data_IF_280430132570
#
_entry.id   IF_280430132570
#
_cell.length_a   1.000
_cell.length_b   1.000
_cell.length_c   1.000
_cell.angle_alpha   90.00
_cell.angle_beta   90.00
_cell.angle_gamma   90.00
#
_symmetry.space_group_name_H-M   'P 1'
#
loop_
_entity.id
_entity.type
_entity.pdbx_description
1 polymer ?
#
# COMPACT_ATOMS: atom_id res chain seq x y z
N UNK A 1 -4.06 1.95 -8.81
CA UNK A 1 -4.71 0.76 -8.56
C UNK A 1 -6.17 0.34 -8.44
N UNK A 2 -6.85 0.60 -7.62
CA UNK A 2 -8.25 0.37 -7.60
C UNK A 2 -9.13 0.79 -8.42
N UNK A 3 -8.76 2.11 -9.12
CA UNK A 3 -9.47 2.64 -10.26
C UNK A 3 -9.28 2.01 -11.85
N UNK A 4 -8.28 1.37 -11.40
CA UNK A 4 -7.73 0.55 -12.75
C UNK A 4 -8.84 -1.29 -12.93
N UNK A 5 -8.35 -1.71 -11.58
CA UNK A 5 -9.11 -2.69 -11.14
C UNK A 5 -10.33 -2.94 -11.39
N UNK A 6 -11.20 -1.80 -10.86
CA UNK A 6 -12.51 -1.58 -10.90
C UNK A 6 -12.80 -1.41 -12.71
N UNK A 7 -12.22 -0.27 -13.45
CA UNK A 7 -12.41 0.01 -14.61
C UNK A 7 -12.17 -1.05 -15.19
N UNK A 8 -11.52 -1.71 -15.34
CA UNK A 8 -11.32 -3.35 -16.23
C UNK A 8 -12.44 -4.02 -15.91
N UNK A 9 -12.73 -4.60 -14.75
CA UNK A 9 -14.05 -5.20 -14.44
C UNK A 9 -14.98 -5.23 -14.71
N UNK A 10 -15.46 -3.65 -14.23
CA UNK A 10 -16.81 -2.96 -15.10
C UNK A 10 -17.18 -3.19 -16.45
N UNK A 11 -15.54 -3.02 -17.13
CA UNK A 11 -15.88 -3.26 -18.66
C UNK A 11 -16.07 -4.60 -18.91
N UNK A 12 -16.02 -5.26 -18.30
CA UNK A 12 -16.01 -7.23 -18.10
C UNK A 12 -17.58 -7.75 -17.66
N UNK A 13 -18.24 -6.42 -16.76
CA UNK A 13 -19.44 -6.63 -16.89
C UNK A 13 -20.60 -5.78 -17.58
N UNK A 14 -19.96 -5.45 -18.79
CA UNK A 14 -20.51 -4.85 -19.68
C UNK A 14 -20.97 -3.46 -20.05
N UNK A 15 -20.28 -2.45 -18.84
CA UNK A 15 -20.15 -1.09 -18.41
C UNK A 15 -19.26 -0.26 -19.45
N UNK A 16 -19.62 1.05 -20.03
CA UNK A 16 -19.06 1.67 -20.67
C UNK A 16 -18.08 2.70 -19.03
N UNK A 17 -16.62 2.97 -19.40
CA UNK A 17 -16.00 3.19 -18.20
C UNK A 17 -15.06 4.38 -18.79
N UNK A 18 -14.82 5.39 -18.23
CA UNK A 18 -13.49 5.95 -18.46
C UNK A 18 -13.18 6.48 -17.00
N UNK A 19 -11.93 6.46 -17.12
CA UNK A 19 -10.89 6.62 -15.68
C UNK A 19 -10.50 8.14 -15.82
N UNK A 20 -10.69 9.10 -14.59
CA UNK A 20 -9.98 10.30 -14.78
C UNK A 20 -8.66 10.31 -13.53
N UNK A 21 -7.18 10.60 -14.18
CA UNK A 21 -6.36 10.64 -12.95
C UNK A 21 -6.12 12.47 -12.87
N UNK A 22 -5.51 12.25 -11.84
CA UNK A 22 -5.18 13.68 -11.41
C UNK A 22 -3.97 13.91 -12.13
N UNK A 23 -2.98 13.01 -11.40
CA UNK A 23 -1.72 12.74 -12.32
C UNK A 23 -1.63 13.16 -14.02
N UNK A 24 -0.48 14.54 -14.52
CA UNK A 24 -0.58 14.77 -15.68
C UNK A 24 0.25 13.70 -16.57
N UNK A 25 1.42 13.00 -15.39
CA UNK A 25 2.65 12.41 -15.57
C UNK A 25 2.02 10.88 -15.69
N UNK A 26 2.98 10.07 -16.39
CA UNK A 26 3.19 8.41 -16.44
C UNK A 26 3.51 8.17 -14.75
N UNK A 27 2.60 7.25 -14.31
CA UNK A 27 2.85 7.00 -12.26
C UNK A 27 3.31 5.67 -12.44
N UNK A 28 4.05 5.57 -13.77
CA UNK A 28 5.37 3.76 -13.62
C UNK A 28 6.75 4.86 -12.67
N UNK A 29 7.49 4.01 -12.29
CA UNK A 29 8.83 4.75 -11.19
C UNK A 29 8.34 4.64 -9.18
N UNK A 30 6.39 5.02 -9.80
CA UNK A 30 6.04 5.08 -8.16
C UNK A 30 6.07 3.92 -7.20
N UNK A 31 6.10 3.89 -6.15
CA UNK A 31 5.54 2.70 -5.32
C UNK A 31 7.03 1.96 -4.75
N UNK A 32 6.52 0.82 -4.21
CA UNK A 32 7.71 -0.32 -3.43
C UNK A 32 7.79 -0.96 -3.69
N UNK A 33 8.03 -2.44 -3.07
CA UNK A 33 7.82 -4.01 -3.05
C UNK A 33 6.66 -3.96 -2.59
N UNK A 34 5.73 -4.86 -3.33
CA UNK A 34 4.56 -5.21 -2.40
C UNK A 34 4.83 -7.00 -2.09
N UNK A 35 3.65 -7.66 -1.41
CA UNK A 35 3.58 -9.37 -1.66
C UNK A 35 2.39 -9.48 -2.23
N UNK A 36 2.48 -10.02 -3.51
CA UNK A 36 1.63 -10.51 -4.34
C UNK A 36 0.53 -11.59 -3.60
N UNK A 37 -0.42 -11.61 -2.75
CA UNK A 37 -1.08 -12.55 -2.44
C UNK A 37 -1.98 -13.18 -3.28
N UNK A 38 -2.19 -14.44 -3.06
CA UNK A 38 -2.75 -15.29 -3.56
C UNK A 38 -4.32 -14.80 -4.28
N UNK A 39 -5.23 -13.92 -3.71
CA UNK A 39 -6.59 -13.65 -4.10
C UNK A 39 -5.86 -12.32 -5.37
N UNK A 40 -4.98 -12.07 -5.11
CA UNK A 40 -4.63 -10.72 -6.21
C UNK A 40 -4.22 -11.38 -7.53
N UNK A 41 -3.22 -12.32 -7.40
CA UNK A 41 -2.79 -13.01 -8.59
C UNK A 41 -3.82 -13.84 -9.16
N UNK A 42 -5.49 -14.36 -8.59
CA UNK A 42 -6.22 -15.29 -8.71
C UNK A 42 -7.37 -13.95 -9.46
N UNK A 43 -7.32 -12.80 -8.96
CA UNK A 43 -7.93 -11.77 -9.72
C UNK A 43 -7.57 -10.97 -11.26
N UNK A 44 -6.17 -10.96 -10.97
CA UNK A 44 -5.24 -10.66 -12.37
C UNK A 44 -5.35 -12.06 -13.16
N UNK A 45 -5.30 -13.30 -12.87
CA UNK A 45 -5.57 -14.04 -13.78
C UNK A 45 -7.11 -14.33 -14.64
N UNK A 46 -8.09 -13.84 -13.79
CA UNK A 46 -9.45 -14.11 -14.34
C UNK A 46 -9.70 -12.58 -14.92
N UNK A 47 -8.88 -11.92 -15.01
CA UNK A 47 -8.38 -10.53 -16.15
C UNK A 47 -7.72 -10.67 -17.10
N UNK A 48 -7.23 -12.10 -17.44
CA UNK A 48 -6.54 -12.67 -18.56
C UNK A 48 -5.21 -11.85 -18.80
N UNK A 49 -4.72 -11.08 -17.27
CA UNK A 49 -3.65 -10.89 -17.42
C UNK A 49 -2.45 -11.52 -17.10
N UNK A 50 -0.96 -11.69 -17.75
CA UNK A 50 -0.08 -12.85 -17.39
C UNK A 50 0.12 -12.50 -16.06
N UNK A 51 0.40 -13.27 -15.57
CA UNK A 51 0.71 -13.58 -13.81
C UNK A 51 1.96 -14.48 -13.89
N UNK A 52 2.47 -15.38 -14.88
CA UNK A 52 3.50 -16.12 -14.47
C UNK A 52 4.76 -15.83 -14.02
N UNK A 53 5.10 -14.68 -14.82
CA UNK A 53 6.17 -13.65 -14.16
C UNK A 53 5.96 -11.77 -13.61
N UNK A 54 4.94 -12.35 -12.60
CA UNK A 54 4.68 -11.35 -11.49
C UNK A 54 5.71 -10.98 -10.62
N UNK A 55 6.78 -11.64 -10.13
CA UNK A 55 7.88 -11.06 -9.19
C UNK A 55 8.76 -12.19 -9.04
N UNK A 56 9.72 -11.78 -8.40
CA UNK A 56 10.35 -12.64 -7.18
C UNK A 56 9.55 -13.93 -6.10
N UNK A 57 9.91 -14.99 -6.60
CA UNK A 57 9.65 -15.95 -5.68
C UNK A 57 10.34 -16.01 -4.81
N UNK A 58 10.54 -16.47 -2.92
CA UNK A 58 11.36 -16.79 -2.57
C UNK A 58 10.57 -18.13 -1.79
N UNK A 59 11.43 -18.66 -0.76
CA UNK A 59 10.14 -19.58 -0.01
C UNK A 59 10.62 -19.74 1.49
N UNK A 60 11.34 -18.47 1.66
CA UNK A 60 12.37 -18.76 2.90
C UNK A 60 12.13 -17.21 3.62
N UNK A 61 12.18 -17.05 5.10
CA UNK A 61 11.67 -15.39 5.84
C UNK A 61 12.90 -15.89 6.92
N UNK A 62 13.78 -15.04 7.23
CA UNK A 62 15.04 -14.74 8.56
C UNK A 62 14.43 -13.79 9.49
N UNK A 63 14.84 -14.11 10.72
CA UNK A 63 15.19 -12.99 11.43
C UNK A 63 16.57 -13.20 11.86
N UNK A 64 17.11 -12.02 11.79
CA UNK A 64 18.78 -12.00 12.04
C UNK A 64 18.44 -10.57 13.29
N UNK A 65 19.36 -11.30 14.39
CA UNK A 65 19.62 -10.30 15.93
C UNK A 65 20.10 -9.10 15.53
N UNK A 66 20.48 -8.26 16.41
CA UNK A 66 21.61 -6.68 16.55
C UNK A 66 22.91 -7.27 16.49
N UNK A 67 23.43 -8.38 16.11
CA UNK A 67 24.92 -8.66 15.93
C UNK A 67 24.66 -9.65 14.38
N UNK A 68 23.69 -9.54 13.93
CA UNK A 68 23.42 -10.53 12.12
C UNK A 68 23.62 -11.89 12.69
N UNK A 69 23.02 -12.68 14.11
CA UNK A 69 23.16 -13.55 13.40
C UNK A 69 21.53 -14.03 13.62
N UNK A 70 21.19 -15.43 12.86
CA UNK A 70 19.96 -15.87 12.31
C UNK A 70 19.46 -16.29 13.76
N UNK A 71 18.58 -15.45 14.23
CA UNK A 71 17.77 -16.29 15.13
C UNK A 71 16.16 -17.38 14.96
N UNK A 72 15.36 -16.69 13.66
CA UNK A 72 14.19 -17.16 13.41
C UNK A 72 14.26 -17.85 11.88
N UNK A 73 14.59 -18.84 11.31
CA UNK A 73 14.21 -19.51 9.99
C UNK A 73 12.40 -19.99 10.03
N UNK A 74 11.41 -19.24 8.72
CA UNK A 74 11.15 -20.63 8.56
C UNK A 74 9.95 -20.61 7.16
N UNK A 75 9.46 -21.92 6.14
CA UNK A 75 9.23 -21.80 5.32
C UNK A 75 8.10 -20.69 5.20
N UNK A 76 7.80 -20.04 4.19
CA UNK A 76 6.64 -19.32 3.81
C UNK A 76 6.89 -18.63 2.76
N UNK A 77 6.16 -19.81 1.32
CA UNK A 77 6.80 -18.77 0.18
C UNK A 77 5.63 -18.15 -0.53
N UNK A 78 5.69 -16.83 -0.94
CA UNK A 78 5.67 -15.79 -1.46
C UNK A 78 6.22 -15.24 -2.82
N UNK A 79 5.31 -14.41 -3.43
CA UNK A 79 6.13 -14.01 -4.64
C UNK A 79 5.45 -12.35 -4.06
N UNK A 80 6.85 -11.95 -4.62
CA UNK A 80 7.51 -10.31 -4.43
C UNK A 80 7.57 -9.56 -5.42
N UNK A 81 6.38 -8.70 -5.10
CA UNK A 81 6.43 -7.70 -6.99
C UNK A 81 6.76 -6.68 -6.30
N UNK A 82 7.13 -5.40 -7.65
CA UNK A 82 7.21 -4.62 -7.83
C UNK A 82 5.38 -3.72 -7.90
N UNK A 83 5.24 -2.64 -6.35
CA UNK A 83 4.04 -2.14 -7.53
C UNK A 83 3.86 -1.45 -8.79
N UNK A 84 5.00 -1.07 -9.57
CA UNK A 84 4.75 -0.61 -10.78
C UNK A 84 4.32 -2.25 -11.78
N UNK A 85 4.95 -2.97 -11.24
CA UNK A 85 4.14 -4.18 -12.27
C UNK A 85 3.11 -4.44 -12.38
N UNK A 86 2.48 -4.41 -11.28
CA UNK A 86 0.93 -4.42 -11.12
C UNK A 86 0.17 -3.50 -11.77
N UNK A 87 0.81 -2.30 -11.63
CA UNK A 87 0.08 -1.06 -12.38
C UNK A 87 -0.01 -0.81 -13.49
N UNK A 88 1.54 -1.34 -14.02
CA UNK A 88 1.62 -1.72 -16.01
C UNK A 88 0.83 -2.79 -16.09
N UNK A 89 0.99 -3.75 -15.75
CA UNK A 89 -0.34 -5.15 -16.36
C UNK A 89 -1.64 -4.58 -16.46
N UNK A 90 -2.25 -3.60 -15.39
CA UNK A 90 -3.38 -3.31 -15.12
C UNK A 90 -3.96 -1.73 -16.51
N UNK A 91 -2.62 -0.67 -16.36
CA UNK A 91 -3.00 0.16 -17.26
C UNK A 91 -2.69 0.12 -18.52
N UNK A 92 -1.92 -1.24 -19.01
CA UNK A 92 -1.53 -1.57 -20.60
C UNK A 92 -3.33 -2.43 -20.83
N UNK A 93 -3.48 -2.86 -20.02
CA UNK A 93 -4.46 -3.87 -20.54
C UNK A 93 -5.83 -2.82 -20.35
N UNK A 94 -6.19 -1.78 -20.08
CA UNK A 94 -7.44 -0.63 -20.14
C UNK A 94 -6.84 0.48 -21.58
N UNK A 95 -8.11 0.25 -22.33
CA UNK A 95 -8.07 1.55 -23.52
C UNK A 95 -7.47 2.90 -23.20
N UNK A 96 -6.24 3.49 -24.02
CA UNK A 96 -6.07 4.70 -23.54
C UNK A 96 -6.43 5.46 -24.27
N UNK A 97 -7.72 5.86 -25.20
CA UNK A 97 -8.72 6.88 -25.55
C UNK A 97 -9.66 6.99 -24.13
N UNK A 98 -9.83 6.04 -23.12
CA UNK A 98 -10.73 6.21 -21.81
C UNK A 98 -9.69 6.37 -20.34
N UNK A 99 -8.25 6.62 -20.60
CA UNK A 99 -7.71 7.08 -19.34
C UNK A 99 -7.00 8.29 -19.31
N UNK A 100 -7.54 8.92 -18.87
CA UNK A 100 -7.65 10.94 -18.69
C UNK A 100 -6.88 10.97 -18.11
N UNK A 101 -5.30 11.70 -18.37
CA UNK A 101 -4.62 11.93 -17.54
C UNK A 101 -4.75 13.88 -17.23
N UNK A 102 -4.76 14.50 -15.49
CA UNK A 102 -4.20 15.52 -15.73
C UNK A 102 -5.67 16.02 -15.40
N UNK A 103 -6.62 15.15 -14.91
CA UNK A 103 -7.84 15.24 -14.61
C UNK A 103 -8.72 15.31 -13.19
N UNK A 104 -8.21 16.40 -12.01
CA UNK A 104 -7.99 16.05 -10.97
C UNK A 104 -10.01 16.73 -10.63
N UNK A 105 -10.86 15.78 -9.70
CA UNK A 105 -12.17 16.00 -9.22
C UNK A 105 -11.56 16.88 -8.44
N UNK A 106 -12.86 18.02 -8.67
CA UNK A 106 -12.90 19.09 -7.85
C UNK A 106 -13.68 19.14 -7.14
N UNK A 107 -14.97 18.77 -7.83
CA UNK A 107 -16.46 18.54 -6.87
C UNK A 107 -17.51 17.13 -7.51
N UNK A 108 -18.54 16.78 -6.83
CA UNK A 108 -19.52 15.90 -7.46
C UNK A 108 -20.76 16.57 -7.17
N UNK A 109 -21.35 16.25 -7.97
CA UNK A 109 -23.59 16.51 -7.43
C UNK A 109 -23.53 15.26 -8.28
N UNK A 110 -25.07 14.71 -7.41
CA UNK A 110 -25.58 13.36 -7.94
C UNK A 110 -27.40 13.93 -7.73
N UNK A 111 -27.74 13.32 -8.54
CA UNK A 111 -29.62 13.35 -8.55
C UNK A 111 -29.53 11.78 -8.39
N UNK A 112 -31.07 11.62 -8.44
CA UNK A 112 -31.67 10.22 -8.54
C UNK A 112 -31.51 9.20 -9.93
N UNK A 113 -31.16 10.08 -10.82
CA UNK A 113 -30.79 9.31 -12.24
C UNK A 113 -29.04 9.50 -12.66
N UNK A 114 -28.71 10.27 -12.26
CA UNK A 114 -27.08 10.42 -12.89
C UNK A 114 -26.32 11.72 -11.12
N UNK A 115 -24.95 11.03 -11.45
CA UNK A 115 -23.98 11.97 -11.21
C UNK A 115 -23.16 12.94 -11.60
N UNK A 116 -22.62 14.29 -11.57
CA UNK A 116 -21.78 14.84 -12.21
C UNK A 116 -20.65 15.33 -11.53
N UNK A 117 -19.45 14.53 -12.00
CA UNK A 117 -18.29 14.90 -11.78
C UNK A 117 -17.68 16.55 -12.56
N UNK A 118 -17.21 16.90 -11.42
CA UNK A 118 -16.50 18.59 -11.80
C UNK A 118 -15.18 17.99 -11.38
N UNK A 119 -14.57 18.52 -12.67
CA UNK A 119 -13.08 18.64 -12.45
C UNK A 119 -12.27 19.85 -12.53
N UNK A 120 -11.02 20.18 -12.22
CA UNK A 120 -9.96 21.36 -11.75
C UNK A 120 -10.09 22.14 -13.15
N UNK A 121 -10.20 21.83 -14.43
CA UNK A 121 -10.27 21.98 -15.64
C UNK A 121 -11.19 22.78 -15.81
N UNK A 122 -12.53 22.97 -15.45
CA UNK A 122 -13.66 23.27 -15.52
C UNK A 122 -14.35 22.12 -16.38
N UNK A 123 -14.23 21.28 -16.89
CA UNK A 123 -14.69 19.78 -17.53
C UNK A 123 -16.10 19.53 -16.69
N UNK A 124 -17.29 19.12 -16.95
CA UNK A 124 -18.25 18.23 -16.22
C UNK A 124 -18.63 17.02 -17.19
N UNK A 125 -18.58 15.83 -16.41
CA UNK A 125 -18.82 14.41 -16.92
C UNK A 125 -19.82 13.90 -16.14
N UNK A 126 -21.12 14.01 -17.39
CA UNK A 126 -22.23 12.68 -16.03
C UNK A 126 -22.24 11.72 -16.75
N UNK A 127 -22.91 10.71 -15.66
CA UNK A 127 -22.60 9.43 -15.59
C UNK A 127 -23.60 8.61 -14.91
N UNK A 128 -23.66 7.69 -15.08
CA UNK A 128 -25.03 6.85 -14.04
C UNK A 128 -24.48 6.43 -13.22
N UNK A 129 -22.60 6.44 -12.96
CA UNK A 129 -22.18 5.93 -11.21
C UNK A 129 -20.79 6.68 -11.73
N UNK A 130 -20.63 7.06 -10.31
CA UNK A 130 -19.33 6.96 -10.23
C UNK A 130 -18.53 6.29 -9.35
N UNK A 131 -17.10 5.89 -9.34
CA UNK A 131 -16.31 5.14 -8.26
C UNK A 131 -15.45 6.34 -8.09
N UNK A 132 -15.13 6.48 -6.41
CA UNK A 132 -13.96 7.21 -5.90
C UNK A 132 -13.19 5.98 -5.72
N UNK A 133 -11.97 6.40 -6.21
CA UNK A 133 -10.62 5.17 -6.38
C UNK A 133 -9.64 6.38 -6.22
N UNK A 134 -9.45 7.37 -5.27
CA UNK A 134 -8.23 8.39 -5.54
C UNK A 134 -7.76 8.56 -4.36
N UNK A 135 -7.60 7.42 -3.34
CA UNK A 135 -6.61 6.99 -2.74
C UNK A 135 -6.62 7.80 -1.22
N UNK A 136 -5.99 8.01 -0.59
CA UNK A 136 -5.88 8.12 0.99
C UNK A 136 -7.01 9.48 1.04
N UNK A 137 -6.07 10.38 0.27
CA UNK A 137 -6.83 11.95 0.18
C UNK A 137 -7.89 11.87 -0.77
N UNK A 138 -8.65 11.32 -0.78
CA UNK A 138 -9.74 11.07 -2.03
C UNK A 138 -10.63 12.51 -1.75
N UNK A 139 -11.13 13.02 -2.32
CA UNK A 139 -11.73 13.87 -2.68
C UNK A 139 -13.38 13.96 -3.01
N UNK A 140 -13.96 12.76 -2.97
CA UNK A 140 -14.50 12.14 -3.37
C UNK A 140 -15.43 11.76 -2.00
N UNK A 141 -14.42 10.94 -0.99
CA UNK A 141 -14.71 10.71 0.40
C UNK A 141 -14.73 11.58 1.02
N UNK A 142 -14.37 12.74 1.00
CA UNK A 142 -14.32 14.30 2.31
C UNK A 142 -15.28 14.88 1.65
N UNK A 143 -15.87 14.92 0.39
CA UNK A 143 -17.36 15.26 -0.17
C UNK A 143 -18.67 14.70 0.77
N UNK A 144 -18.74 13.17 0.77
CA UNK A 144 -19.30 12.23 0.94
C UNK A 144 -19.46 12.24 2.63
N UNK A 145 -18.51 11.82 3.13
CA UNK A 145 -17.66 11.78 4.38
C UNK A 145 -16.96 12.49 4.77
N UNK A 146 -17.15 13.94 5.51
CA UNK A 146 -16.21 14.74 5.72
C UNK A 146 -15.98 13.99 6.86
N UNK A 147 -16.52 14.05 8.33
CA UNK A 147 -15.50 13.16 9.19
C UNK A 147 -14.60 11.92 8.95
N UNK A 148 -14.70 11.02 8.34
CA UNK A 148 -13.89 10.50 7.64
C UNK A 148 -12.20 11.05 6.89
N UNK A 149 -11.76 10.99 9.02
CA UNK A 149 -9.81 11.62 8.09
C UNK A 149 -9.44 10.03 8.26
N UNK A 150 -8.04 10.15 7.77
CA UNK A 150 -6.84 9.75 7.97
C UNK A 150 -6.38 9.82 9.38
N UNK A 151 -6.24 8.99 10.54
CA UNK A 151 -5.49 9.16 11.86
C UNK A 151 -4.38 8.34 11.50
N UNK A 152 -2.91 8.64 12.12
CA UNK A 152 -1.81 8.59 11.56
C UNK A 152 -1.46 7.60 12.96
N UNK A 153 -0.63 6.52 12.76
CA UNK A 153 -0.58 5.36 13.24
C UNK A 153 0.31 5.01 14.48
N UNK A 154 1.40 7.11 15.02
CA UNK A 154 2.24 7.14 15.89
C UNK A 154 3.48 6.27 14.94
N UNK A 155 3.22 5.86 13.87
CA UNK A 155 5.05 5.62 13.39
C UNK A 155 5.42 6.07 11.98
N UNK A 156 6.71 6.07 11.70
CA UNK A 156 6.99 6.18 9.87
C UNK A 156 7.58 5.06 9.69
N UNK A 157 7.56 4.58 8.22
CA UNK A 157 8.55 4.16 7.39
C UNK A 157 9.52 4.46 6.71
N UNK A 158 10.37 4.49 6.62
CA UNK A 158 12.24 4.92 5.97
C UNK A 158 11.82 3.40 4.84
N UNK A 159 12.12 3.87 3.56
CA UNK A 159 11.65 3.27 2.48
C UNK A 159 12.42 2.84 1.30
N UNK A 160 12.77 1.96 0.61
CA UNK A 160 14.04 2.48 -0.44
C UNK A 160 13.96 1.62 -1.47
N UNK A 161 14.22 1.26 -2.81
CA UNK A 161 14.73 0.46 -3.70
C UNK A 161 16.42 0.18 -3.77
N UNK A 162 17.20 -0.47 -3.53
CA UNK A 162 18.42 -0.81 -4.24
C UNK A 162 18.91 -1.75 -5.04
N UNK A 163 19.11 -1.38 -6.07
CA UNK A 163 19.97 -1.93 -7.17
C UNK A 163 20.72 -3.25 -6.54
N UNK A 164 20.34 -4.68 -7.06
CA UNK A 164 21.13 -6.00 -6.68
C UNK A 164 22.50 -5.79 -6.60
N UNK A 165 22.95 -5.39 -7.85
CA UNK A 165 24.57 -4.83 -8.56
C UNK A 165 25.35 -4.29 -7.40
N UNK A 166 24.38 -3.39 -6.48
CA UNK A 166 25.21 -2.76 -5.54
C UNK A 166 25.52 -3.23 -4.15
N UNK A 167 25.03 -4.40 -4.21
CA UNK A 167 25.10 -4.96 -2.80
C UNK A 167 26.45 -5.64 -2.44
N UNK A 168 27.15 -5.88 -1.61
CA UNK A 168 27.92 -6.28 -1.41
C UNK A 168 27.91 -7.94 -1.37
N UNK A 169 29.10 -8.79 -1.85
CA UNK A 169 29.08 -9.72 -2.50
C UNK A 169 28.53 -10.66 -1.09
N UNK A 170 29.00 -10.50 0.24
CA UNK A 170 28.58 -11.51 1.52
C UNK A 170 27.62 -10.65 1.87
N UNK A 171 26.83 -9.35 1.83
CA UNK A 171 25.59 -9.35 2.30
C UNK A 171 24.54 -9.66 1.51
N UNK A 172 24.84 -9.90 0.02
CA UNK A 172 23.99 -10.17 -0.79
C UNK A 172 23.46 -11.99 -0.23
N UNK A 173 24.43 -12.95 -0.48
CA UNK A 173 24.43 -14.10 -0.36
C UNK A 173 23.96 -14.49 1.21
N UNK A 174 23.71 -13.27 2.14
CA UNK A 174 23.15 -13.57 3.54
C UNK A 174 21.38 -13.44 3.49
N UNK A 175 21.50 -12.41 2.46
CA UNK A 175 19.43 -11.58 2.92
C UNK A 175 18.96 -11.46 1.09
N UNK A 176 19.71 -11.86 -0.18
CA UNK A 176 19.22 -11.25 -1.09
C UNK A 176 18.38 -12.38 -1.63
N UNK A 177 17.77 -13.48 -1.58
CA UNK A 177 17.27 -14.62 -1.55
C UNK A 177 15.73 -14.65 -0.87
N UNK A 178 15.71 -13.93 0.33
CA UNK A 178 14.93 -14.13 1.69
C UNK A 178 14.30 -13.14 1.72
N UNK A 179 12.97 -13.12 2.66
CA UNK A 179 12.32 -11.81 3.30
C UNK A 179 13.12 -12.06 5.00
N UNK A 180 13.86 -11.63 4.75
CA UNK A 180 14.47 -10.82 6.06
C UNK A 180 14.46 -9.64 7.04
N UNK A 181 14.36 -10.14 8.70
CA UNK A 181 13.69 -8.92 9.49
C UNK A 181 14.71 -8.71 10.24
N UNK A 182 14.84 -7.98 11.14
CA UNK A 182 15.14 -7.48 12.06
C UNK A 182 14.56 -6.81 13.15
N UNK A 183 14.72 -7.08 14.64
CA UNK A 183 13.53 -6.10 15.36
C UNK A 183 14.25 -5.81 16.72
N UNK A 184 14.67 -4.28 16.17
CA UNK A 184 15.32 -3.42 16.85
C UNK A 184 14.01 -3.42 18.33
N UNK A 185 14.04 -2.50 19.67
CA UNK A 185 13.27 -2.85 20.27
C UNK A 185 12.37 -1.53 19.75
N UNK A 186 10.88 -2.11 19.75
CA UNK A 186 9.48 -1.16 19.02
C UNK A 186 9.82 -0.91 17.52
N UNK A 187 10.56 -1.22 16.73
CA UNK A 187 10.86 -0.86 15.33
C UNK A 187 10.76 -2.42 14.65
N UNK A 188 10.77 -2.52 13.28
CA UNK A 188 10.70 -3.48 12.20
C UNK A 188 11.63 -3.23 11.39
N UNK A 189 12.40 -3.54 10.83
CA UNK A 189 13.22 -3.43 9.97
C UNK A 189 12.95 -5.04 9.12
N UNK A 190 13.11 -4.44 7.34
CA UNK A 190 12.78 -5.45 6.61
C UNK A 190 13.18 -5.63 5.20
N UNK A 191 13.42 -6.49 4.57
CA UNK A 191 14.22 -6.43 3.41
C UNK A 191 13.97 -7.54 2.30
N UNK A 192 13.42 -7.42 1.06
CA UNK A 192 13.15 -8.78 0.30
C UNK A 192 13.56 -8.27 -1.49
N UNK A 193 13.93 -9.18 -2.03
CA UNK A 193 14.05 -9.44 -3.56
C UNK A 193 12.91 -8.95 -4.25
N UNK A 194 13.18 -7.79 -5.17
CA UNK A 194 11.75 -8.01 -6.47
C UNK A 194 12.46 -7.48 -7.69
N UNK A 195 11.57 -7.58 -8.74
CA UNK A 195 12.17 -7.50 -9.85
C UNK A 195 12.62 -5.93 -9.90
N UNK A 196 13.87 -5.84 -10.78
CA UNK A 196 14.08 -4.62 -11.38
C UNK A 196 13.60 -3.93 -12.41
N UNK A 197 14.00 -2.92 -12.80
CA UNK A 197 13.42 -1.97 -13.93
C UNK A 197 12.13 -2.85 -15.23
N UNK A 198 11.20 -2.84 -15.34
CA UNK A 198 10.99 -3.07 -16.87
C UNK A 198 10.71 -4.90 -16.45
N UNK A 199 10.35 -4.85 -14.82
CA UNK A 199 10.02 -6.44 -14.46
C UNK A 199 11.35 -7.27 -14.48
N UNK A 200 12.60 -6.99 -14.54
CA UNK A 200 13.60 -7.95 -15.33
C UNK A 200 14.17 -8.63 -13.83
N UNK A 201 13.71 -10.09 -14.04
CA UNK A 201 13.57 -11.06 -12.97
C UNK A 201 14.96 -11.88 -12.74
N UNK A 202 16.18 -11.77 -13.95
CA UNK A 202 17.29 -12.21 -13.74
C UNK A 202 18.19 -11.75 -12.90
N UNK A 203 19.08 -12.70 -12.20
CA UNK A 203 20.26 -12.29 -10.77
C UNK A 203 21.01 -11.38 -11.68
N UNK A 204 21.05 -10.67 -10.73
CA UNK A 204 22.38 -9.45 -10.86
C UNK A 204 21.45 -8.38 -11.12
N UNK A 205 20.75 -7.78 -11.82
CA UNK A 205 19.16 -6.89 -12.19
C UNK A 205 17.97 -6.80 -11.49
N UNK A 206 17.69 -7.59 -10.32
CA UNK A 206 16.76 -7.30 -9.56
C UNK A 206 17.13 -5.77 -8.38
N UNK A 207 15.59 -5.81 -7.99
CA UNK A 207 16.26 -4.56 -6.93
C UNK A 207 16.24 -5.21 -5.71
N UNK A 208 16.50 -4.54 -4.32
CA UNK A 208 15.94 -5.32 -3.01
C UNK A 208 15.28 -4.12 -2.21
N UNK A 209 13.93 -4.47 -2.02
CA UNK A 209 13.28 -3.46 -1.08
C UNK A 209 12.97 -3.81 -0.10
N UNK A 210 13.27 -1.94 0.86
CA UNK A 210 13.63 -2.12 2.26
C UNK A 210 13.02 -1.28 3.07
N UNK A 211 12.57 -1.86 3.76
CA UNK A 211 11.14 -1.01 4.66
C UNK A 211 12.04 -1.31 6.66
N UNK A 212 11.98 0.21 6.79
CA UNK A 212 12.33 0.46 8.67
C UNK A 212 11.31 0.58 9.08
N UNK A 213 10.28 0.55 9.83
CA UNK A 213 9.39 1.32 10.58
C UNK A 213 9.77 1.64 11.79
N UNK A 214 9.54 2.57 12.37
CA UNK A 214 9.96 3.64 13.20
C UNK A 214 9.02 4.58 14.06
N UNK A 215 9.14 4.24 15.51
CA UNK A 215 7.67 5.06 15.99
C UNK A 215 8.06 6.36 16.16
N UNK A 216 6.90 6.90 15.81
CA UNK A 216 7.31 8.92 15.96
C UNK A 216 6.18 9.36 16.04
N UNK A 217 6.17 10.20 17.75
CA UNK A 217 5.03 11.21 18.22
C UNK A 217 4.78 12.09 16.97
N UNK A 218 3.66 12.04 16.93
CA UNK A 218 2.68 13.07 15.96
C UNK A 218 2.89 14.47 16.21
N UNK A 219 2.97 15.09 17.31
CA UNK A 219 3.61 16.22 18.00
C UNK A 219 4.89 16.72 17.76
N UNK A 220 5.63 16.04 17.57
CA UNK A 220 7.17 16.41 18.01
C UNK A 220 7.77 15.65 16.61
N UNK A 221 8.15 14.27 16.65
CA UNK A 221 9.07 13.21 15.65
C UNK A 221 8.04 13.81 14.14
N UNK A 222 7.04 13.10 14.28
CA UNK A 222 6.68 13.59 13.01
C UNK A 222 6.56 14.61 12.37
N UNK A 223 5.95 16.03 12.93
CA UNK A 223 6.07 16.89 12.18
C UNK A 223 7.92 17.51 11.83
N UNK A 224 8.36 17.28 12.76
CA UNK A 224 9.92 17.64 12.16
C UNK A 224 10.53 16.75 10.99
N UNK A 225 10.05 15.29 10.44
CA UNK A 225 10.42 14.98 9.66
C UNK A 225 9.67 15.11 8.58
N UNK A 226 8.14 15.89 8.63
CA UNK A 226 7.69 15.94 7.59
C UNK A 226 7.63 17.57 7.12
N UNK A 227 8.88 18.48 7.95
CA UNK A 227 9.01 19.54 7.56
C UNK A 227 10.22 19.43 6.83
N UNK A 228 10.21 20.18 5.35
CA UNK A 228 11.26 20.57 4.75
C UNK A 228 12.35 21.85 5.37
N UNK A 229 13.10 22.01 4.70
CA UNK A 229 14.65 23.01 4.59
C UNK A 229 13.77 24.41 4.36
N UNK A 230 13.21 24.68 3.84
CA UNK A 230 12.31 26.18 4.08
C UNK A 230 11.31 26.30 5.10
N UNK A 231 11.04 25.32 6.08
CA UNK A 231 10.41 25.30 6.78
C UNK A 231 8.78 24.80 6.62
N UNK A 232 8.64 24.61 5.91
CA UNK A 232 7.30 24.07 5.17
C UNK A 232 7.38 22.71 5.64
N UNK A 233 5.80 22.61 6.57
CA UNK A 233 5.09 21.26 6.89
C UNK A 233 4.08 20.29 6.24
N UNK A 234 4.37 19.53 5.55
CA UNK A 234 3.91 18.49 4.78
C UNK A 234 2.29 17.93 5.78
N UNK A 235 1.75 17.59 5.33
CA UNK A 235 0.35 17.16 6.06
C UNK A 235 0.55 15.55 6.01
N UNK A 236 0.48 15.13 5.21
CA UNK A 236 0.49 13.58 4.77
C UNK A 236 1.73 12.96 4.86
N UNK A 237 2.71 13.22 3.56
CA UNK A 237 4.03 12.53 3.49
C UNK A 237 4.49 14.10 2.79
N UNK A 238 5.65 14.01 2.49
CA UNK A 238 6.85 14.59 2.17
C UNK A 238 7.39 13.56 0.72
N UNK A 239 7.38 15.00 -0.12
CA UNK A 239 8.44 14.30 -1.03
C UNK A 239 10.14 13.88 -0.86
N UNK A 240 10.78 13.29 -1.69
CA UNK A 240 11.79 12.21 -1.19
C UNK A 240 12.98 13.56 -1.33
N UNK A 241 12.94 14.10 -2.41
CA UNK A 241 13.73 15.39 -2.65
C UNK A 241 13.96 16.41 -1.57
N UNK A 242 12.45 16.44 -0.77
CA UNK A 242 12.22 17.76 0.16
C UNK A 242 13.06 16.88 1.83
N UNK A 243 12.78 15.83 1.96
CA UNK A 243 13.35 15.66 3.12
C UNK A 243 14.62 16.04 3.36
N UNK A 244 14.78 16.68 4.95
CA UNK A 244 16.14 17.18 5.29
C UNK A 244 16.93 16.33 5.11
N UNK A 245 18.31 16.74 5.40
CA UNK A 245 19.55 16.40 5.17
C UNK A 245 19.96 15.76 6.47
N UNK A 246 19.57 16.46 7.26
CA UNK A 246 19.73 15.83 9.07
C UNK A 246 18.64 14.61 9.19
N UNK A 247 17.25 14.82 8.93
CA UNK A 247 16.51 13.52 8.83
C UNK A 247 17.07 11.91 8.40
N UNK A 248 17.92 12.33 7.06
CA UNK A 248 18.45 11.28 6.77
C UNK A 248 19.93 10.89 7.28
N UNK A 249 20.36 12.21 8.04
CA UNK A 249 21.65 11.64 8.73
C UNK A 249 21.15 11.15 9.92
N UNK A 250 20.35 11.59 10.75
CA UNK A 250 19.74 10.97 11.56
C UNK A 250 19.60 8.95 11.84
N UNK A 251 19.15 9.48 10.81
CA UNK A 251 17.60 7.61 10.09
C UNK A 251 19.36 6.60 10.09
N UNK A 252 20.27 7.04 9.58
CA UNK A 252 21.89 6.68 9.20
C UNK A 252 22.46 6.38 10.47
N UNK A 253 22.81 7.28 11.10
CA UNK A 253 23.18 6.86 12.95
C UNK A 253 22.93 5.89 13.98
N UNK A 254 21.65 6.51 13.12
CA UNK A 254 20.15 5.39 13.96
C UNK A 254 20.61 3.54 13.42
N UNK A 255 20.90 3.88 12.11
CA UNK A 255 21.57 2.14 11.68
C UNK A 255 22.20 1.78 12.17
N UNK A 256 23.36 2.52 12.42
CA UNK A 256 24.51 2.27 13.04
C UNK A 256 24.81 1.24 14.43
N UNK A 257 23.99 1.80 15.30
CA UNK A 257 23.56 1.58 16.62
C UNK A 257 22.68 0.45 16.80
N UNK A 258 21.07 0.50 15.80
CA UNK A 258 20.06 -0.30 16.15
C UNK A 258 19.93 -1.31 15.66
N UNK A 259 20.17 -1.67 14.45
CA UNK A 259 20.24 -2.91 13.37
C UNK A 259 21.58 -3.65 13.07
N UNK A 260 20.86 -5.10 12.83
CA UNK A 260 21.96 -6.31 12.47
C UNK A 260 23.54 -5.32 11.40
N UNK A 261 24.18 -5.72 11.92
CA UNK A 261 25.79 -5.40 10.43
C UNK A 261 25.41 -5.36 9.19
N UNK A 262 24.60 -6.51 8.47
CA UNK A 262 24.34 -6.79 6.96
C UNK A 262 23.22 -5.54 7.04
N UNK A 263 22.45 -5.29 7.34
CA UNK A 263 21.51 -4.04 7.42
C UNK A 263 22.08 -2.28 7.49
N UNK A 264 23.43 -2.16 7.95
CA UNK A 264 24.02 -1.20 8.48
C UNK A 264 24.61 -0.76 6.89
N UNK A 265 24.64 -2.09 6.41
CA UNK A 265 25.46 -2.04 4.90
C UNK A 265 24.59 -1.71 3.58
N UNK A 266 23.18 -2.38 3.82
CA UNK A 266 22.20 -1.45 2.87
C UNK A 266 21.68 -0.05 3.01
N UNK A 267 21.73 -0.11 4.50
CA UNK A 267 21.02 1.14 4.62
C UNK A 267 22.37 2.60 4.16
N UNK A 268 23.60 2.28 4.54
CA UNK A 268 24.16 3.20 3.81
C UNK A 268 24.47 3.02 2.03
N UNK A 269 23.38 2.23 1.52
CA UNK A 269 23.79 2.13 0.26
C UNK A 269 21.89 2.86 -0.63
N UNK A 270 21.45 3.45 0.52
CA UNK A 270 20.04 4.72 0.37
C UNK A 270 21.18 5.45 -0.06
N UNK A 271 20.01 6.07 -1.31
CA UNK A 271 20.43 7.60 -1.97
C UNK A 271 19.16 8.30 -1.67
N UNK A 272 17.99 7.97 -1.90
CA UNK A 272 17.44 8.98 -1.97
C UNK A 272 16.01 8.01 -1.35
N UNK A 273 16.06 8.04 0.00
CA UNK A 273 14.83 6.97 1.27
C UNK A 273 13.66 7.86 0.86
N UNK A 274 12.73 7.15 1.19
CA UNK A 274 11.27 7.91 1.36
C UNK A 274 10.82 7.78 2.48
N UNK A 275 10.26 8.83 2.86
CA UNK A 275 9.49 8.67 4.42
C UNK A 275 8.00 8.55 3.86
N UNK A 276 7.31 7.66 4.62
CA UNK A 276 5.91 6.93 4.65
C UNK A 276 5.27 6.75 6.12
N UNK A 277 4.77 8.15 6.48
CA UNK A 277 4.08 7.90 7.56
C UNK A 277 2.66 7.28 7.63
N UNK A 278 2.55 6.44 8.78
CA UNK A 278 1.29 5.21 8.53
C UNK A 278 0.41 5.85 9.13
N UNK A 279 -0.81 5.42 8.23
CA UNK A 279 -2.71 6.22 8.77
C UNK A 279 -3.07 4.87 8.72
N UNK A 280 -4.27 4.83 9.31
CA UNK A 280 -5.44 4.15 9.67
C UNK A 280 -6.51 4.83 8.51
N UNK A 281 -7.07 4.37 7.76
CA UNK A 281 -9.01 4.99 7.96
C UNK A 281 -9.54 3.85 7.45
N UNK A 282 -10.99 3.83 8.10
CA UNK A 282 -11.99 3.33 7.96
C UNK A 282 -13.36 3.95 7.81
N UNK A 283 -13.75 3.77 6.54
CA UNK A 283 -15.39 4.29 6.74
C UNK A 283 -16.53 3.80 7.23
N UNK A 284 -17.57 4.43 7.54
CA UNK A 284 -18.97 3.53 8.01
C UNK A 284 -19.72 3.21 7.07
N UNK A 285 -19.30 3.73 5.40
CA UNK A 285 -20.16 3.29 4.39
C UNK A 285 -19.11 3.29 3.21
N UNK A 286 -19.85 2.80 2.09
CA UNK A 286 -18.86 2.36 0.36
C UNK A 286 -20.13 2.67 -0.30
N UNK A 287 -21.41 3.29 -0.30
CA UNK A 287 -22.01 3.76 -1.02
C UNK A 287 -22.99 4.99 -0.57
N UNK A 288 -23.27 5.71 -1.61
CA UNK A 288 -24.25 6.90 -1.33
C UNK A 288 -24.99 6.85 -2.54
N UNK A 289 -25.87 6.66 -2.72
CA UNK A 289 -26.66 6.98 -4.02
C UNK A 289 -26.36 6.18 -5.17
N UNK A 290 -25.17 7.08 -6.39
CA UNK A 290 -25.05 6.70 -7.79
C UNK A 290 -23.20 6.68 -7.31
N UNK A 291 -22.98 6.85 -6.06
CA UNK A 291 -21.59 7.03 -6.02
C UNK A 291 -20.67 5.78 -4.65
N UNK A 292 -19.60 4.87 -5.21
CA UNK A 292 -18.80 4.21 -4.58
C UNK A 292 -17.60 4.50 -4.31
N UNK A 293 -17.11 4.28 -2.98
CA UNK A 293 -15.99 4.42 -2.87
C UNK A 293 -14.95 3.00 -2.37
N UNK A 294 -13.97 2.96 -2.95
CA UNK A 294 -13.20 1.72 -2.90
C UNK A 294 -11.72 2.17 -2.76
N UNK A 295 -10.81 0.72 -2.31
CA UNK A 295 -9.86 0.61 -2.16
C UNK A 295 -9.27 1.41 -0.77
N UNK A 296 -7.94 2.40 -1.05
CA UNK A 296 -7.84 3.31 -0.36
C UNK A 296 -8.55 4.66 -0.10
N UNK A 297 -9.52 5.41 -1.00
CA UNK A 297 -10.50 5.84 -0.63
C UNK A 297 -11.30 5.85 0.28
N UNK A 298 -11.84 4.36 0.34
CA UNK A 298 -12.85 3.93 2.10
C UNK A 298 -11.84 3.22 3.03
N UNK A 299 -10.86 2.50 2.39
CA UNK A 299 -10.07 1.90 3.94
C UNK A 299 -8.37 1.57 3.53
N UNK A 300 -7.44 2.68 4.61
CA UNK A 300 -6.58 2.40 4.50
C UNK A 300 -6.00 1.39 5.76
N UNK A 301 -5.24 0.13 5.37
CA UNK A 301 -4.51 -0.79 6.23
C UNK A 301 -2.84 -0.51 6.87
N UNK A 302 -2.82 -0.40 7.36
CA UNK A 302 -1.26 -0.79 8.08
C UNK A 302 -0.10 -1.62 7.14
N UNK A 303 0.43 -1.29 6.86
CA UNK A 303 1.28 -2.20 5.54
C UNK A 303 1.81 -3.56 5.74
N UNK A 304 1.66 -4.21 7.66
CA UNK A 304 1.72 -5.22 7.74
C UNK A 304 1.29 -6.46 7.18
N UNK A 305 -0.25 -6.46 7.38
CA UNK A 305 -0.87 -7.52 6.59
C UNK A 305 -0.38 -7.33 5.13
N UNK A 306 0.18 -6.59 4.35
CA UNK A 306 0.23 -6.63 2.88
C UNK A 306 -0.67 -6.69 2.08
N UNK A 307 -2.54 -6.35 2.62
CA UNK A 307 -3.78 -6.93 1.76
C UNK A 307 -3.86 -5.19 0.90
N UNK A 308 -2.94 -4.05 1.05
CA UNK A 308 -3.54 -3.24 0.51
C UNK A 308 -4.33 -3.40 -0.85
N UNK A 309 -3.20 -3.74 -2.08
CA UNK A 309 -3.79 -3.98 -3.29
C UNK A 309 -5.14 -5.43 -3.79
N UNK A 310 -4.55 -6.20 -2.39
CA UNK A 310 -5.95 -7.46 -2.84
C UNK A 310 -7.29 -7.20 -2.31
N UNK A 311 -6.96 -6.24 -1.37
CA UNK A 311 -8.34 -5.87 -0.80
C UNK A 311 -8.90 -4.59 -2.01
N UNK A 312 -8.16 -3.95 -2.46
CA UNK A 312 -8.97 -3.31 -3.88
C UNK A 312 -9.22 -3.53 -4.90
N UNK A 313 -8.34 -4.99 -4.96
CA UNK A 313 -8.77 -6.31 -6.41
C UNK A 313 -10.05 -6.73 -5.82
N UNK A 314 -10.51 -7.13 -4.41
CA UNK A 314 -12.03 -7.88 -3.93
C UNK A 314 -12.84 -7.02 -3.89
N UNK A 315 -12.73 -5.40 -3.66
CA UNK A 315 -13.81 -4.38 -3.49
C UNK A 315 -14.34 -4.15 -4.97
N UNK A 316 -13.15 -4.22 -6.04
CA UNK A 316 -13.21 -4.03 -7.27
C UNK A 316 -14.11 -4.74 -8.50
N UNK A 317 -14.06 -5.97 -7.45
CA UNK A 317 -15.01 -7.66 -7.85
C UNK A 317 -16.45 -7.80 -7.67
N UNK A 318 -16.21 -7.04 -6.22
CA UNK A 318 -17.48 -7.04 -5.74
C UNK A 318 -18.19 -6.32 -6.14
N UNK A 319 -17.89 -4.97 -6.37
CA UNK A 319 -18.70 -4.00 -7.23
C UNK A 319 -19.19 -4.44 -8.24
N UNK A 320 -18.65 -4.87 -9.39
CA UNK A 320 -19.11 -5.13 -10.60
C UNK A 320 -19.61 -6.79 -10.52
N UNK A 321 -19.48 -7.35 -9.80
CA UNK A 321 -20.86 -8.83 -9.47
C UNK A 321 -22.02 -7.71 -8.96
N UNK A 322 -21.95 -6.65 -7.96
CA UNK A 322 -23.04 -6.36 -7.66
C UNK A 322 -23.69 -5.52 -9.20
N UNK A 323 -23.25 -4.83 -9.64
CA UNK A 323 -23.96 -4.42 -11.03
C UNK A 323 -24.02 -5.00 -11.90
N UNK A 324 -24.00 -6.76 -12.21
CA UNK A 324 -23.90 -7.33 -13.07
C UNK A 324 -25.39 -8.09 -12.69
N UNK A 325 -25.40 -8.49 -11.32
CA UNK A 325 -26.80 -9.27 -11.18
C UNK A 325 -27.50 -8.34 -10.34
N UNK A 326 -27.75 -7.03 -10.30
CA UNK A 326 -29.31 -6.28 -9.36
C UNK A 326 -29.55 -5.65 -10.22
N UNK A 327 -30.60 -5.42 -10.70
CA UNK A 327 -31.55 -4.80 -11.30
C UNK A 327 -31.13 -3.01 -11.58
N UNK A 328 -30.71 -2.62 -11.01
CA UNK A 328 -30.28 -0.92 -10.48
C UNK A 328 -29.09 -0.45 -9.47
N UNK A 329 -28.75 0.63 -10.33
CA UNK A 329 -27.28 0.87 -9.36
C UNK A 329 -27.62 1.16 -7.61
N UNK A 330 -28.41 1.87 -7.18
CA UNK A 330 -28.49 1.50 -6.04
C UNK A 330 -28.40 0.63 -5.31
N UNK A 331 -29.66 -0.12 -5.77
CA UNK A 331 -29.34 -1.74 -5.68
C UNK A 331 -28.33 -2.57 -5.01
N UNK A 332 -27.39 -2.22 -6.29
CA UNK A 332 -26.09 -2.88 -6.51
C UNK A 332 -25.39 -2.36 -5.88
N UNK A 333 -25.10 -0.99 -5.50
CA UNK A 333 -24.21 -0.67 -4.44
C UNK A 333 -24.25 -1.21 -2.48
N UNK A 334 -25.82 -1.12 -2.41
CA UNK A 334 -25.99 -1.72 -1.25
C UNK A 334 -25.66 -3.09 -0.80
N UNK A 335 -25.91 -4.02 -2.17
CA UNK A 335 -24.87 -5.30 -2.09
C UNK A 335 -23.55 -5.04 -1.97
N UNK A 336 -23.06 -4.52 -2.91
CA UNK A 336 -21.28 -4.28 -2.68
C UNK A 336 -20.97 -3.56 -1.36
N UNK A 337 -21.69 -2.49 -0.73
CA UNK A 337 -21.62 -2.25 0.59
C UNK A 337 -21.37 -3.40 1.80
N UNK A 338 -22.87 -4.10 1.47
CA UNK A 338 -22.79 -5.36 2.50
C UNK A 338 -22.56 -6.36 2.45
N UNK A 339 -21.24 -7.00 1.14
CA UNK A 339 -20.52 -7.90 0.49
C UNK A 339 -18.59 -7.29 1.23
N UNK A 340 -18.69 -5.77 1.56
CA UNK A 340 -17.18 -5.51 1.60
C UNK A 340 -17.18 -4.90 3.06
N UNK A 341 -17.91 -4.30 3.54
CA UNK A 341 -17.47 -3.09 4.18
C UNK A 341 -16.92 -4.07 5.99
N UNK A 342 -17.55 -5.19 5.75
CA UNK A 342 -17.05 -5.96 7.18
C UNK A 342 -15.64 -6.84 7.08
N UNK A 343 -15.51 -6.94 5.63
CA UNK A 343 -14.18 -7.62 5.49
C UNK A 343 -13.32 -6.60 5.45
N UNK A 344 -13.11 -5.25 5.07
CA UNK A 344 -12.15 -4.13 5.23
C UNK A 344 -12.46 -4.07 6.16
N UNK A 345 -13.18 -4.20 7.54
CA UNK A 345 -12.93 -3.84 9.13
C UNK A 345 -12.06 -4.75 9.60
N UNK A 346 -12.41 -5.93 9.54
CA UNK A 346 -11.03 -7.47 9.74
C UNK A 346 -9.78 -6.95 9.44
N UNK A 347 -9.56 -6.65 8.22
CA UNK A 347 -8.11 -6.44 7.48
C UNK A 347 -7.85 -4.79 8.28
N UNK A 348 -8.20 -4.18 8.83
CA UNK A 348 -8.36 -2.72 9.36
C UNK A 348 -7.46 -3.11 10.85
N UNK A 349 -8.38 -4.10 11.53
CA UNK A 349 -8.49 -4.73 12.71
C UNK A 349 -6.97 -5.51 12.88
N UNK A 350 -6.37 -6.38 11.99
CA UNK A 350 -5.73 -7.34 12.22
C UNK A 350 -4.58 -6.33 11.63
N UNK A 351 -4.69 -5.10 10.67
CA UNK A 351 -3.29 -4.36 10.66
C UNK A 351 -3.00 -3.59 11.75
N UNK A 352 -3.84 -3.36 12.41
CA UNK A 352 -3.79 -2.65 13.70
C UNK A 352 -3.07 -3.13 15.04
N UNK A 353 -3.81 -4.95 15.39
CA UNK A 353 -3.01 -5.71 16.17
C UNK A 353 -1.05 -5.98 15.26
N UNK A 354 -1.32 -5.82 14.24
CA UNK A 354 0.66 -6.16 14.16
C UNK A 354 1.52 -5.01 13.59
N UNK A 355 0.41 -3.95 14.04
CA UNK A 355 1.39 -2.79 14.04
C UNK A 355 1.42 -2.34 14.84
N UNK A 356 0.53 -2.80 16.09
CA UNK A 356 0.57 -2.13 17.63
C UNK A 356 1.57 -1.56 18.63
N UNK A 357 2.57 -2.67 18.50
CA UNK A 357 4.11 -2.39 18.94
C UNK A 357 4.83 -1.37 18.75
N UNK A 358 4.60 -0.83 17.14
CA UNK A 358 5.38 0.07 16.58
C UNK A 358 5.21 1.21 16.93
N UNK A 359 3.82 1.96 17.48
CA UNK A 359 3.27 3.52 17.65
C UNK A 359 4.65 3.92 19.01
N UNK A 360 4.13 5.05 19.09
CA UNK A 360 4.79 5.50 19.58
C UNK A 360 4.69 6.08 21.26
N UNK A 361 3.26 6.50 21.11
CA UNK A 361 2.28 5.57 22.32
C UNK A 361 0.99 4.90 22.11
N UNK A 362 0.67 4.42 23.23
CA UNK A 362 -0.17 3.27 23.34
C UNK A 362 -0.79 3.45 23.87
N UNK A 363 -2.48 3.34 24.23
CA UNK A 363 -3.68 3.21 25.19
C UNK A 363 -3.36 2.00 25.60
N UNK A 364 -3.95 1.38 26.40
CA UNK A 364 -4.31 0.06 27.58
C UNK A 364 -4.18 -1.09 26.44
N UNK A 365 -5.04 -0.88 25.90
CA UNK A 365 -5.78 -2.05 24.86
C UNK A 365 -4.55 -2.26 23.53
N UNK A 366 -4.21 -1.14 23.23
CA UNK A 366 -3.02 -1.47 22.30
C UNK A 366 -1.88 -1.84 22.69
N UNK A 367 -1.15 -1.42 23.87
CA UNK A 367 0.07 -2.30 24.68
C UNK A 367 -0.61 -3.44 24.98
N UNK A 368 -1.92 -4.26 25.42
CA UNK A 368 -2.03 -5.49 25.16
C UNK A 368 -1.82 -6.45 23.70
N UNK A 369 -2.34 -5.45 22.84
CA UNK A 369 -2.27 -6.20 21.70
C UNK A 369 -0.83 -6.39 21.22
N UNK A 370 0.09 -4.98 21.18
CA UNK A 370 1.60 -5.21 21.39
C UNK A 370 2.09 -6.04 21.62
N UNK A 371 1.81 -6.92 22.98
CA UNK A 371 2.59 -7.46 23.79
C UNK A 371 2.68 -8.60 23.01
N UNK A 372 1.38 -9.27 22.39
CA UNK A 372 0.93 -10.61 21.22
C UNK A 372 1.62 -10.54 19.98
N UNK A 373 2.06 -9.34 19.17
CA UNK A 373 2.69 -9.60 18.16
C UNK A 373 3.94 -8.64 17.80
N UNK A 374 4.60 -8.53 19.21
CA UNK A 374 6.03 -8.16 19.31
C UNK A 374 6.79 -9.35 19.41
N UNK A 375 6.64 -10.42 19.39
CA UNK A 375 7.50 -11.47 19.65
C UNK A 375 8.30 -12.04 18.05
N UNK A 376 9.72 -12.28 17.90
CA UNK A 376 10.27 -12.39 17.19
C UNK A 376 9.40 -13.84 16.06
N UNK A 377 8.59 -15.10 17.21
CA UNK A 377 8.06 -16.29 16.19
C UNK A 377 6.55 -15.13 15.74
N UNK A 378 5.63 -14.41 16.68
CA UNK A 378 4.91 -13.84 15.39
C UNK A 378 5.27 -13.17 14.53
N UNK A 379 6.21 -12.17 15.09
CA UNK A 379 6.38 -11.10 13.97
C UNK A 379 6.49 -12.18 12.36
N UNK A 380 7.34 -12.80 12.33
CA UNK A 380 7.80 -13.78 11.32
C UNK A 380 6.89 -14.47 10.64
N UNK A 381 6.01 -15.15 11.73
CA UNK A 381 5.27 -15.67 10.86
C UNK A 381 3.90 -15.16 10.07
N UNK A 382 3.48 -14.07 10.83
CA UNK A 382 2.03 -13.44 10.85
C UNK A 382 2.18 -11.79 9.74
N UNK A 383 3.37 -11.47 9.68
CA UNK A 383 3.57 -10.44 8.51
C UNK A 383 3.36 -10.64 7.34
N UNK A 384 2.06 -10.18 6.34
CA UNK A 384 1.98 -10.44 4.97
C UNK A 384 1.20 -11.27 5.13
N UNK A 385 1.00 -12.23 5.84
CA UNK A 385 -0.40 -13.62 5.89
C UNK A 385 -1.79 -13.05 6.02
N UNK A 386 -2.75 -13.82 5.19
CA UNK A 386 -4.02 -13.16 4.83
C UNK A 386 -4.49 -14.87 5.60
N UNK A 387 -4.23 -15.18 5.82
CA UNK A 387 -4.98 -16.64 6.39
C UNK A 387 -6.35 -16.52 7.57
N UNK A 388 -6.21 -15.22 8.34
CA UNK A 388 -6.78 -14.58 9.61
C UNK A 388 -8.43 -14.23 8.68
N UNK A 389 -8.49 -14.27 6.65
CA UNK A 389 -9.63 -13.90 6.48
C UNK A 389 -10.56 -15.09 6.17
N UNK A 390 -9.60 -16.09 6.46
CA UNK A 390 -10.27 -17.73 6.23
C UNK A 390 -10.43 -18.42 7.66
N UNK A 391 -9.96 -17.80 8.76
CA UNK A 391 -10.35 -18.78 10.06
C UNK A 391 -11.27 -18.16 10.66
#
# INVERSE_FOLDING_TARGET
MSGLLSGLLLRRAGWTVDIYERVGSELSGRGAGIVAQYELIERLRKLGLATGELGVHITTRKILDAKGQLTHEIECPQVLTAWERVYRLLRDAFPLDRYHRGRGLAKLTQDTDRVRAHFSNGEIIEADLLVGADGIRSTVRQQILPEVTPRYAGYCAWRALIAEHAFPPDVHRELFEYMTFGLPPGEQFLGYPVAGPDNDLRSGHRRYNVVWYRPADEATKLRWLLTDERGVTHAISIPPPLIRSEAIAEMRADAERLVAPQFRQIVRLLEEPILQPIYDLESSQMSFGRVAIVGDAAFVARPHVAAGVSKAADDAAALAEALQNEPDVETALKRFEAARLSENFRIIERARHLGAYLQATRTQEEQARAGQHSNDAAVIAETAVLDFLYA
#
